data_IF_100038317043
#
_entry.id   IF_100038317043
#
_cell.length_a   1.000
_cell.length_b   1.000
_cell.length_c   1.000
_cell.angle_alpha   90.00
_cell.angle_beta   90.00
_cell.angle_gamma   90.00
#
_symmetry.space_group_name_H-M   'P 1'
#
loop_
_entity.id
_entity.type
_entity.pdbx_description
1 polymer ?
#
# COMPACT_ATOMS: atom_id res chain seq x y z
N UNK A 1 18.21 17.15 -16.36
CA UNK A 1 17.80 15.54 -16.01
C UNK A 1 16.65 16.34 -14.97
N UNK A 2 15.58 16.08 -15.29
CA UNK A 2 14.61 16.32 -13.58
C UNK A 2 14.22 14.46 -13.10
N UNK A 3 14.45 13.91 -12.68
CA UNK A 3 14.64 12.93 -11.46
C UNK A 3 12.98 12.76 -11.34
N UNK A 4 12.46 11.42 -11.05
CA UNK A 4 11.58 11.38 -11.07
C UNK A 4 10.95 11.85 -9.21
N UNK A 5 9.82 12.67 -9.12
CA UNK A 5 9.84 12.99 -7.91
C UNK A 5 8.63 12.30 -7.12
N UNK A 6 9.23 11.42 -6.44
CA UNK A 6 8.14 10.24 -5.71
C UNK A 6 7.85 10.80 -4.34
N UNK A 7 6.68 10.79 -3.89
CA UNK A 7 5.92 11.17 -2.48
C UNK A 7 5.68 10.04 -2.09
N UNK A 8 6.51 9.80 -0.49
CA UNK A 8 5.86 8.72 0.11
C UNK A 8 5.21 9.04 1.47
N UNK A 9 3.65 9.26 1.37
CA UNK A 9 2.80 10.17 2.51
C UNK A 9 2.46 8.95 3.65
N UNK A 10 2.72 9.17 5.10
CA UNK A 10 2.69 8.09 6.07
C UNK A 10 1.73 9.18 6.23
N UNK A 11 0.04 8.53 6.85
CA UNK A 11 -1.56 8.50 7.00
C UNK A 11 -1.50 7.98 8.04
N UNK A 12 -1.98 8.57 9.15
CA UNK A 12 -2.93 7.98 10.36
C UNK A 12 -2.54 8.47 11.84
N UNK A 13 -3.78 7.87 12.39
CA UNK A 13 -3.47 8.42 14.11
C UNK A 13 -2.86 7.62 15.28
N UNK A 14 -1.74 8.28 15.57
CA UNK A 14 -0.75 7.50 16.38
C UNK A 14 -1.39 7.28 17.90
N UNK A 15 -2.90 8.02 18.58
CA UNK A 15 -3.75 7.93 19.47
C UNK A 15 -4.68 6.72 18.74
N UNK A 16 -4.73 6.08 17.83
CA UNK A 16 -5.83 5.45 17.48
C UNK A 16 -5.21 3.95 17.50
N UNK A 17 -4.14 3.17 18.15
CA UNK A 17 -4.08 1.97 17.94
C UNK A 17 -3.43 1.63 16.47
N UNK A 18 -3.71 0.48 15.74
CA UNK A 18 -3.33 0.35 14.46
C UNK A 18 -3.67 1.41 13.21
N UNK A 19 -4.24 2.23 13.31
CA UNK A 19 -4.40 3.25 12.80
C UNK A 19 -2.91 4.14 12.91
N UNK A 20 -1.95 3.73 13.78
CA UNK A 20 -0.66 4.29 13.65
C UNK A 20 0.04 4.09 12.78
N UNK A 21 -0.44 2.76 11.68
CA UNK A 21 0.52 2.09 10.54
C UNK A 21 1.49 3.18 9.95
N UNK A 22 0.27 3.81 9.15
CA UNK A 22 1.23 4.62 8.04
C UNK A 22 2.54 5.70 8.31
N UNK A 23 1.76 6.16 9.73
CA UNK A 23 2.96 7.26 10.37
C UNK A 23 4.20 6.20 10.88
N UNK A 24 4.32 4.95 11.35
CA UNK A 24 5.11 4.11 11.87
C UNK A 24 6.12 3.78 10.97
N UNK A 25 5.39 3.39 9.44
CA UNK A 25 6.04 2.93 8.27
C UNK A 25 6.93 4.33 7.99
N UNK A 26 6.57 5.50 7.83
CA UNK A 26 6.59 6.12 7.17
C UNK A 26 8.24 7.18 8.41
N UNK A 27 8.34 7.00 9.86
CA UNK A 27 9.29 7.28 10.80
C UNK A 27 10.49 6.31 10.12
N UNK A 28 9.70 5.25 10.03
CA UNK A 28 11.02 4.23 9.83
C UNK A 28 11.80 4.39 8.24
N UNK A 29 11.14 5.04 7.31
CA UNK A 29 11.70 4.98 6.11
C UNK A 29 12.43 6.27 5.86
N UNK A 30 11.72 7.05 7.00
CA UNK A 30 13.04 8.66 7.37
C UNK A 30 14.07 8.30 8.30
N UNK A 31 14.65 7.06 8.59
CA UNK A 31 15.69 6.56 9.01
C UNK A 31 16.45 5.73 8.45
N UNK A 32 16.10 5.93 7.11
CA UNK A 32 17.02 4.96 6.24
C UNK A 32 17.57 6.18 4.81
N UNK A 33 18.86 5.83 4.77
CA UNK A 33 19.39 6.57 3.21
C UNK A 33 18.14 5.98 1.91
N UNK A 34 17.77 7.08 1.29
CA UNK A 34 16.28 7.20 0.01
C UNK A 34 17.17 7.40 -1.10
N UNK A 35 16.91 6.41 -2.28
CA UNK A 35 16.92 7.03 -3.81
C UNK A 35 17.33 8.76 -3.84
N UNK A 36 17.38 9.53 -4.46
CA UNK A 36 17.37 10.74 -5.13
C UNK A 36 16.41 10.75 -5.73
N UNK A 37 15.43 11.72 -5.47
CA UNK A 37 13.93 12.18 -6.16
C UNK A 37 12.72 11.47 -5.42
N UNK A 38 13.32 10.58 -4.01
CA UNK A 38 12.55 10.19 -3.13
C UNK A 38 11.75 10.91 -1.65
N UNK A 39 10.60 11.65 -1.73
CA UNK A 39 10.25 12.42 -0.51
C UNK A 39 9.73 11.42 0.61
N UNK A 40 9.92 11.14 2.06
CA UNK A 40 8.74 10.85 2.89
C UNK A 40 8.54 11.80 3.68
N UNK A 41 7.10 12.06 4.00
CA UNK A 41 6.96 12.78 5.21
C UNK A 41 5.98 11.90 5.94
N UNK A 42 5.82 12.04 7.02
CA UNK A 42 4.63 12.01 7.88
C UNK A 42 4.02 13.12 7.47
N UNK A 43 2.51 12.27 7.31
CA UNK A 43 1.61 13.54 7.46
C UNK A 43 0.68 13.63 8.89
N UNK A 44 0.34 11.77 9.44
CA UNK A 44 -0.24 11.50 10.12
C UNK A 44 -1.84 11.87 10.06
N UNK A 45 -2.40 13.00 10.94
CA UNK A 45 -3.95 13.60 10.92
C UNK A 45 -4.19 14.86 9.45
N UNK A 46 -2.76 15.45 9.24
CA UNK A 46 -2.47 16.08 8.63
C UNK A 46 -3.19 16.17 6.77
N UNK A 47 -4.57 16.09 6.83
CA UNK A 47 -4.85 15.75 5.53
C UNK A 47 -5.16 17.29 4.62
N UNK A 48 -4.82 18.41 5.00
CA UNK A 48 -4.76 19.60 4.30
C UNK A 48 -3.34 19.76 4.07
N UNK A 49 -2.50 19.60 4.82
CA UNK A 49 -0.94 19.67 4.18
C UNK A 49 -0.71 18.51 3.42
N UNK A 50 -1.14 17.52 3.27
CA UNK A 50 -1.24 16.12 2.13
C UNK A 50 -2.03 16.84 1.08
N UNK A 51 -2.31 17.36 1.25
CA UNK A 51 -3.53 18.09 0.04
C UNK A 51 -2.35 18.82 -0.79
N UNK A 52 -1.88 19.80 0.22
CA UNK A 52 -1.12 21.32 -0.61
C UNK A 52 0.28 20.61 -0.98
N UNK A 53 0.81 19.55 -0.03
CA UNK A 53 2.11 18.89 -0.66
C UNK A 53 1.52 18.47 -2.52
N UNK A 54 0.40 17.65 -2.88
CA UNK A 54 -0.03 17.26 -3.57
C UNK A 54 0.15 18.42 -4.62
N UNK A 55 0.21 19.65 -4.62
CA UNK A 55 0.00 20.41 -5.50
C UNK A 55 1.39 21.00 -6.04
N UNK A 56 2.51 20.64 -5.78
CA UNK A 56 3.70 19.94 -5.91
C UNK A 56 4.29 19.55 -6.99
N UNK A 57 3.33 18.72 -7.42
CA UNK A 57 3.01 18.06 -8.72
C UNK A 57 4.00 17.15 -8.82
N UNK A 58 3.94 15.59 -7.81
CA UNK A 58 4.67 14.44 -8.11
C UNK A 58 4.16 13.67 -9.29
N UNK A 59 5.27 12.97 -9.93
CA UNK A 59 5.18 12.04 -10.85
C UNK A 59 4.52 10.73 -10.01
N UNK A 60 5.01 10.44 -8.85
CA UNK A 60 4.12 9.21 -8.33
C UNK A 60 4.16 9.61 -6.76
N UNK A 61 2.78 9.14 -5.86
CA UNK A 61 2.44 9.15 -4.63
C UNK A 61 2.23 7.89 -4.14
N UNK A 62 2.94 7.42 -3.24
CA UNK A 62 3.02 6.06 -2.33
C UNK A 62 1.82 6.46 -1.02
N UNK A 63 0.59 6.12 -1.14
CA UNK A 63 -0.28 6.62 0.28
C UNK A 63 -0.22 5.48 1.24
N UNK A 64 0.82 5.27 2.69
CA UNK A 64 0.46 4.53 2.99
C UNK A 64 -0.33 4.77 4.21
N UNK A 65 -1.11 4.17 4.68
CA UNK A 65 -2.26 4.33 6.07
C UNK A 65 -2.82 2.64 6.35
N UNK A 66 -3.41 2.39 7.54
CA UNK A 66 -4.08 1.34 8.10
C UNK A 66 -5.73 1.48 6.72
N UNK A 67 -6.14 -0.06 6.33
CA UNK A 67 -6.81 0.17 4.95
C UNK A 67 -7.68 -1.29 5.45
N UNK A 68 -9.04 -1.24 6.18
CA UNK A 68 -9.78 -2.38 6.64
C UNK A 68 -10.62 -2.74 5.17
N UNK A 69 -10.28 -3.71 5.34
CA UNK A 69 -10.49 -4.71 3.94
C UNK A 69 -11.29 -5.78 3.70
N UNK A 70 -11.54 -6.77 5.31
CA UNK A 70 -12.19 -7.41 5.34
C UNK A 70 -11.17 -8.81 5.62
N UNK A 71 -9.61 -8.33 5.36
CA UNK A 71 -8.73 -9.67 5.61
C UNK A 71 -8.20 -10.16 6.88
N UNK A 72 -7.20 -10.88 6.74
CA UNK A 72 -6.69 -11.13 8.65
C UNK A 72 -5.80 -9.90 8.61
N UNK A 73 -6.10 -9.72 10.04
CA UNK A 73 -4.79 -8.22 10.80
C UNK A 73 -3.38 -8.41 10.66
N UNK A 74 -3.01 -7.46 10.04
CA UNK A 74 -1.62 -7.07 9.25
C UNK A 74 -1.35 -7.53 8.16
N UNK A 75 -2.24 -7.85 7.49
CA UNK A 75 -2.36 -7.98 5.77
C UNK A 75 -2.22 -7.08 5.27
N UNK A 76 -1.09 -7.02 4.39
CA UNK A 76 -0.74 -5.84 3.43
C UNK A 76 -0.93 -6.18 2.31
N UNK A 77 -1.33 -4.78 1.96
CA UNK A 77 -2.29 -4.74 0.11
C UNK A 77 -1.40 -3.53 -0.48
N UNK A 78 -0.92 -3.50 -1.69
CA UNK A 78 -0.73 -2.01 -2.83
C UNK A 78 -2.07 -2.49 -4.08
N UNK A 79 -2.86 -1.56 -3.72
CA UNK A 79 -3.45 -0.80 -4.55
C UNK A 79 -2.98 0.31 -5.36
N UNK A 80 -3.58 -0.12 -6.94
CA UNK A 80 -3.44 1.37 -7.94
C UNK A 80 -4.62 1.51 -8.45
N UNK A 81 -5.18 2.73 -7.63
CA UNK A 81 -6.46 3.26 -8.49
C UNK A 81 -6.56 3.45 -9.65
N UNK A 82 -7.43 2.90 -10.49
CA UNK A 82 -7.64 3.13 -12.10
C UNK A 82 -7.50 5.30 -12.32
N UNK A 83 -7.23 5.44 -13.24
CA UNK A 83 -7.34 6.64 -13.68
C UNK A 83 -8.59 7.58 -13.32
N UNK A 84 -9.70 6.87 -14.34
CA UNK A 84 -10.51 7.02 -14.29
C UNK A 84 -11.38 6.80 -12.63
N UNK A 85 -10.68 6.54 -11.78
CA UNK A 85 -11.37 6.10 -10.91
C UNK A 85 -11.12 7.51 -10.13
N UNK A 86 -10.38 8.28 -10.89
CA UNK A 86 -9.95 9.38 -9.77
C UNK A 86 -10.84 10.28 -9.90
N UNK A 87 -11.25 11.46 -8.71
CA UNK A 87 -12.19 11.93 -8.42
C UNK A 87 -11.93 13.40 -9.69
N UNK A 88 -13.05 13.62 -10.83
CA UNK A 88 -13.35 14.53 -11.67
C UNK A 88 -13.38 16.53 -10.63
N UNK A 89 -12.84 17.09 -11.03
CA UNK A 89 -13.12 18.12 -10.23
C UNK A 89 -14.42 18.72 -10.32
N UNK A 90 -15.09 18.59 -11.28
CA UNK A 90 -16.66 18.87 -11.55
C UNK A 90 -17.85 17.99 -10.35
N UNK A 91 -17.29 18.29 -9.16
CA UNK A 91 -17.86 17.13 -8.03
C UNK A 91 -18.05 17.69 -6.95
N UNK A 92 -17.97 19.26 -6.80
CA UNK A 92 -18.02 19.79 -5.49
C UNK A 92 -19.82 19.73 -4.50
N UNK A 93 -19.94 18.48 -3.65
CA UNK A 93 -20.65 18.47 -3.08
C UNK A 93 -19.71 19.45 -1.87
N UNK A 94 -20.60 18.90 -0.57
CA UNK A 94 -20.16 20.04 0.76
C UNK A 94 -18.60 19.84 0.50
N UNK A 95 -17.79 20.77 0.33
CA UNK A 95 -16.57 21.10 0.85
C UNK A 95 -15.90 21.11 2.52
N UNK A 96 -15.54 20.55 2.66
CA UNK A 96 -13.87 20.32 3.60
C UNK A 96 -14.13 20.15 5.08
N UNK A 97 -13.92 18.91 5.20
CA UNK A 97 -13.82 18.05 6.57
C UNK A 97 -12.20 18.24 6.42
N UNK A 98 -11.54 18.96 6.93
CA UNK A 98 -9.68 19.59 6.46
C UNK A 98 -9.40 18.05 7.70
N UNK A 99 -10.00 17.59 8.77
CA UNK A 99 -9.98 17.02 10.01
C UNK A 99 -10.20 15.39 9.55
N UNK A 100 -11.12 15.22 8.46
CA UNK A 100 -10.88 13.76 8.03
C UNK A 100 -9.74 13.24 7.04
N UNK A 101 -9.48 11.92 7.32
CA UNK A 101 -8.23 11.28 6.81
C UNK A 101 -8.50 10.62 5.38
N UNK A 102 -9.61 10.59 5.19
CA UNK A 102 -9.79 9.64 4.19
C UNK A 102 -8.68 9.85 2.79
N UNK A 103 -8.42 9.37 2.41
CA UNK A 103 -7.31 9.61 1.43
C UNK A 103 -7.72 9.93 0.05
N UNK A 104 -9.11 9.31 -0.24
CA UNK A 104 -9.56 9.92 -1.06
C UNK A 104 -10.19 11.11 -1.04
N UNK A 105 -10.49 11.95 -0.43
CA UNK A 105 -10.93 12.69 -0.02
C UNK A 105 -9.81 13.84 -0.15
N UNK A 106 -8.74 14.03 0.37
CA UNK A 106 -7.44 14.86 0.10
C UNK A 106 -6.96 14.22 -1.26
N UNK A 107 -7.14 13.66 -1.90
CA UNK A 107 -6.60 13.74 -3.56
C UNK A 107 -7.81 14.67 -4.47
N UNK A 108 -9.22 13.96 -4.13
CA UNK A 108 -10.47 14.80 -4.29
C UNK A 108 -10.29 16.92 -4.47
N UNK A 109 -9.44 16.68 -3.34
CA UNK A 109 -9.54 18.49 -2.96
C UNK A 109 -7.85 18.83 -3.76
N UNK A 110 -6.89 18.38 -3.82
CA UNK A 110 -6.07 18.50 -4.38
C UNK A 110 -6.22 18.70 -5.88
N UNK A 111 -6.96 17.59 -6.66
CA UNK A 111 -7.41 17.95 -7.62
C UNK A 111 -8.12 18.68 -8.19
N UNK A 112 -9.25 19.53 -7.23
CA UNK A 112 -9.49 20.26 -7.19
C UNK A 112 -9.16 21.66 -7.39
N UNK A 113 -8.16 21.82 -6.58
CA UNK A 113 -7.39 22.31 -6.40
C UNK A 113 -6.12 22.78 -7.75
N UNK A 114 -6.47 21.79 -8.64
CA UNK A 114 -5.30 21.98 -9.79
C UNK A 114 -4.06 21.29 -9.55
N UNK A 115 -4.02 19.99 -8.76
CA UNK A 115 -3.04 19.11 -7.95
C UNK A 115 -3.01 18.46 -9.27
N UNK A 116 -2.10 17.89 -9.43
CA UNK A 116 -1.30 16.64 -10.74
C UNK A 116 -0.80 15.76 -10.29
N UNK A 117 -0.72 14.39 -9.55
CA UNK A 117 -0.37 13.06 -9.39
C UNK A 117 0.41 12.27 -10.89
N UNK A 118 0.71 11.25 -11.21
CA UNK A 118 1.21 11.28 -12.47
C UNK A 118 0.55 9.76 -12.32
N UNK A 119 1.11 9.35 -10.98
CA UNK A 119 0.97 7.96 -10.55
C UNK A 119 0.83 7.52 -9.05
N UNK A 120 -0.61 6.82 -9.02
CA UNK A 120 -0.76 7.08 -7.29
C UNK A 120 -0.95 5.42 -6.60
N UNK A 121 -0.21 4.86 -5.62
CA UNK A 121 -0.43 3.46 -4.81
C UNK A 121 -0.96 3.96 -3.54
N UNK A 122 -1.49 2.72 -2.87
CA UNK A 122 -2.02 3.36 -1.86
C UNK A 122 -1.34 1.42 -1.10
N UNK A 123 -0.39 2.06 0.16
CA UNK A 123 -0.15 0.01 0.40
C UNK A 123 -0.78 0.32 2.05
N UNK A 124 -1.55 -0.07 2.09
CA UNK A 124 -2.64 -0.61 3.16
C UNK A 124 -2.21 -1.51 4.50
N UNK A 125 -2.31 -1.53 5.29
CA UNK A 125 -2.29 -2.49 6.23
C UNK A 125 -3.65 -2.98 6.84
N UNK A 126 -4.17 -4.03 6.90
CA UNK A 126 -5.60 -4.60 7.68
C UNK A 126 -5.62 -4.39 9.22
N UNK A 127 -6.20 -3.69 10.01
CA UNK A 127 -5.99 -3.22 11.43
C UNK A 127 -6.94 -4.71 11.99
N UNK A 128 -6.99 -4.34 13.06
CA UNK A 128 -7.24 -5.69 14.15
C UNK A 128 -8.47 -4.88 14.03
N UNK A 129 -10.05 -5.56 13.96
CA UNK A 129 -11.34 -5.71 14.50
C UNK A 129 -11.55 -4.78 16.17
N UNK A 130 -12.46 -3.63 16.07
CA UNK A 130 -12.37 -3.82 17.14
C UNK A 130 -13.34 -4.85 18.17
N UNK A 131 -12.96 -4.83 19.38
CA UNK A 131 -12.95 -5.91 20.32
C UNK A 131 -12.41 -7.17 20.22
N UNK A 132 -11.85 -7.53 18.69
CA UNK A 132 -10.39 -8.52 19.26
C UNK A 132 -9.56 -7.33 19.24
N UNK A 133 -9.22 -6.32 19.52
CA UNK A 133 -8.01 -5.62 19.75
C UNK A 133 -8.24 -5.85 21.44
N UNK A 134 -7.60 -6.11 22.36
CA UNK A 134 -7.37 -6.09 23.71
C UNK A 134 -7.24 -4.56 24.14
N UNK A 135 -9.01 -4.00 24.91
CA UNK A 135 -9.26 -3.33 25.13
C UNK A 135 -8.12 -2.60 26.08
N UNK A 136 -7.64 -3.31 26.69
CA UNK A 136 -6.08 -2.27 27.66
C UNK A 136 -4.93 -1.69 26.96
N UNK A 137 -4.56 -2.44 25.44
CA UNK A 137 -3.51 -2.04 24.77
C UNK A 137 -3.17 -0.86 24.59
N UNK A 138 -2.55 -0.54 24.82
CA UNK A 138 -1.51 0.86 24.46
C UNK A 138 -0.92 0.36 23.40
N UNK A 139 -1.36 0.87 22.00
CA UNK A 139 -0.44 1.04 20.58
C UNK A 139 -0.79 -0.02 19.63
N UNK A 140 -0.27 0.21 18.44
CA UNK A 140 -0.74 -1.14 17.48
C UNK A 140 -0.75 -2.76 18.33
N UNK A 141 -1.78 -3.67 17.73
CA UNK A 141 -1.66 -4.90 17.77
C UNK A 141 -0.42 -5.40 17.30
N UNK A 142 -0.12 -6.63 17.79
CA UNK A 142 1.04 -7.80 17.26
C UNK A 142 1.20 -7.78 15.48
N UNK A 143 0.19 -8.02 14.83
CA UNK A 143 0.04 -8.28 13.53
C UNK A 143 0.29 -7.12 12.86
N UNK A 144 -0.34 -5.97 13.25
CA UNK A 144 -0.11 -4.44 12.60
C UNK A 144 1.29 -4.27 12.63
N UNK A 145 2.22 -4.49 13.95
CA UNK A 145 3.36 -3.84 14.20
C UNK A 145 4.44 -4.93 13.64
N UNK A 146 4.37 -5.98 13.56
CA UNK A 146 4.80 -7.17 12.44
C UNK A 146 4.78 -6.56 11.06
N UNK A 147 3.54 -6.15 10.61
CA UNK A 147 3.43 -6.27 9.19
C UNK A 147 4.07 -4.60 8.62
N UNK A 148 4.73 -3.69 9.83
CA UNK A 148 5.21 -2.65 9.58
C UNK A 148 6.63 -2.70 9.30
N UNK A 149 7.24 -3.54 9.57
CA UNK A 149 8.43 -4.52 9.53
C UNK A 149 8.58 -4.84 8.03
N UNK A 150 7.65 -5.32 7.55
CA UNK A 150 7.27 -5.72 5.98
C UNK A 150 7.05 -4.85 5.51
N UNK A 151 6.26 -3.74 5.36
CA UNK A 151 5.87 -2.88 4.53
C UNK A 151 7.16 -1.66 4.01
N UNK A 152 8.11 -1.77 5.05
CA UNK A 152 9.51 -1.01 4.59
C UNK A 152 10.01 -1.31 3.58
N UNK A 153 10.40 -3.01 3.38
CA UNK A 153 11.08 -3.52 2.02
C UNK A 153 9.99 -3.56 1.08
N UNK A 154 8.58 -3.68 1.04
CA UNK A 154 7.59 -3.25 0.23
C UNK A 154 7.59 -2.43 -0.65
N UNK A 155 7.83 -0.90 0.21
CA UNK A 155 7.76 0.22 -0.19
C UNK A 155 8.80 0.74 -0.83
N UNK A 156 10.12 0.19 -0.35
CA UNK A 156 11.59 0.38 -1.15
C UNK A 156 11.65 0.23 -2.34
N UNK A 157 10.84 -1.26 -2.36
CA UNK A 157 10.67 -1.99 -4.23
C UNK A 157 9.78 -1.44 -5.25
N UNK A 158 8.83 -1.10 -4.23
CA UNK A 158 7.96 -0.45 -5.35
C UNK A 158 8.88 1.23 -5.74
N UNK A 159 9.03 1.95 -4.68
CA UNK A 159 10.08 2.78 -4.77
C UNK A 159 11.21 2.57 -6.33
N UNK A 160 11.91 1.65 -6.03
CA UNK A 160 12.73 1.39 -7.16
C UNK A 160 12.13 1.13 -8.05
N UNK A 161 11.19 0.48 -8.37
CA UNK A 161 10.63 -0.08 -9.34
C UNK A 161 10.39 1.19 -10.37
N UNK A 162 9.35 2.17 -9.58
CA UNK A 162 8.96 3.56 -10.36
C UNK A 162 9.79 4.19 -10.55
N UNK A 163 11.07 4.50 -9.95
CA UNK A 163 12.63 4.84 -10.43
C UNK A 163 12.94 4.25 -11.86
N UNK A 164 12.94 2.88 -12.03
CA UNK A 164 13.05 1.99 -13.00
C UNK A 164 11.95 2.46 -14.65
N UNK A 165 11.01 2.79 -14.05
CA UNK A 165 10.10 3.03 -15.30
C UNK A 165 9.12 1.39 -15.42
N UNK A 166 9.29 0.48 -14.44
CA UNK A 166 8.73 -0.26 -14.64
C UNK A 166 7.33 -0.69 -14.36
N UNK A 167 6.31 -0.91 -14.77
CA UNK A 167 4.62 -1.39 -14.87
C UNK A 167 4.51 -2.42 -13.49
N UNK A 168 4.18 -1.72 -12.56
CA UNK A 168 3.56 -2.53 -11.61
C UNK A 168 2.41 -3.25 -11.99
N UNK A 169 2.35 -4.19 -12.29
CA UNK A 169 1.15 -4.97 -12.84
C UNK A 169 0.54 -5.21 -11.21
N UNK A 170 -0.46 -4.80 -10.84
CA UNK A 170 -1.54 -4.23 -10.17
C UNK A 170 -2.44 -5.59 -10.68
N UNK A 171 -2.18 -7.04 -10.09
CA UNK A 171 -2.88 -7.81 -10.57
C UNK A 171 -4.28 -7.66 -10.39
N UNK A 172 -5.47 -7.08 -11.16
CA UNK A 172 -6.58 -6.53 -11.27
C UNK A 172 -7.34 -7.62 -10.72
N UNK A 173 -8.12 -7.19 -9.96
CA UNK A 173 -9.58 -6.62 -10.28
C UNK A 173 -9.99 -5.79 -8.70
N UNK A 174 -11.19 -5.04 -8.49
CA UNK A 174 -11.94 -4.94 -7.66
C UNK A 174 -12.09 -5.85 -6.46
N UNK A 175 -11.64 -6.53 -6.95
CA UNK A 175 -11.42 -7.89 -5.39
C UNK A 175 -10.08 -8.21 -5.15
N UNK A 176 -10.19 -8.58 -3.65
CA UNK A 176 -9.29 -8.88 -2.96
C UNK A 176 -8.14 -9.65 -3.70
N UNK A 177 -6.66 -9.00 -3.79
CA UNK A 177 -5.71 -9.39 -3.47
C UNK A 177 -5.45 -10.17 -2.15
N UNK A 178 -6.23 -11.56 -1.51
CA UNK A 178 -5.21 -12.42 -0.96
C UNK A 178 -3.89 -13.09 -1.80
N UNK A 179 -2.77 -12.46 -1.54
CA UNK A 179 -1.58 -13.16 -2.12
C UNK A 179 -0.91 -13.30 -0.93
N UNK A 180 -0.57 -14.04 -0.11
CA UNK A 180 0.70 -14.21 1.15
C UNK A 180 1.53 -14.09 0.31
N UNK A 181 2.63 -12.65 0.98
CA UNK A 181 3.86 -12.43 0.13
C UNK A 181 4.88 -13.31 1.61
N UNK A 182 5.27 -14.34 0.25
CA UNK A 182 5.95 -15.26 0.72
C UNK A 182 7.21 -14.64 1.90
N UNK A 183 7.53 -15.15 3.39
CA UNK A 183 8.55 -15.33 3.68
C UNK A 183 9.94 -15.54 2.86
N UNK A 184 11.03 -14.81 3.02
CA UNK A 184 12.25 -14.72 2.22
C UNK A 184 13.28 -15.58 3.54
N UNK A 185 12.71 -16.91 3.98
CA UNK A 185 13.50 -17.55 4.78
C UNK A 185 15.32 -17.82 3.83
N UNK A 186 15.87 -17.45 3.68
CA UNK A 186 17.30 -17.61 3.76
C UNK A 186 18.29 -16.76 3.56
N UNK A 187 19.35 -16.26 4.83
CA UNK A 187 20.42 -15.34 4.71
C UNK A 187 21.76 -15.81 4.09
N UNK A 188 22.22 -15.10 3.03
CA UNK A 188 23.18 -15.32 1.99
C UNK A 188 24.58 -14.84 3.07
N UNK A 189 25.69 -14.91 3.11
CA UNK A 189 27.04 -14.52 3.83
C UNK A 189 28.21 -13.82 3.71
N UNK A 190 27.30 -12.76 2.38
CA UNK A 190 28.31 -11.75 1.51
C UNK A 190 27.38 -10.72 1.34
N UNK A 191 27.64 -9.47 2.17
CA UNK A 191 27.29 -8.29 1.99
C UNK A 191 27.30 -7.41 1.19
N UNK A 192 26.15 -7.76 -0.06
CA UNK A 192 25.86 -7.53 -1.01
C UNK A 192 24.68 -7.50 -1.65
N UNK A 193 23.73 -6.55 -2.25
CA UNK A 193 22.07 -6.94 -2.44
C UNK A 193 22.47 -7.90 -4.03
N UNK A 194 22.09 -9.05 -4.01
CA UNK A 194 21.85 -9.53 -5.22
C UNK A 194 20.49 -9.43 -5.85
N UNK A 195 20.74 -7.98 -6.92
CA UNK A 195 19.89 -8.76 -8.02
C UNK A 195 19.83 -9.78 -9.08
N UNK A 196 19.07 -10.56 -9.12
CA UNK A 196 19.04 -11.17 -10.45
C UNK A 196 17.96 -12.93 -10.49
N UNK A 197 16.64 -12.35 -11.06
CA UNK A 197 16.24 -12.80 -12.07
C UNK A 197 16.13 -15.02 -11.54
N UNK A 198 14.59 -15.22 -11.34
CA UNK A 198 14.05 -16.90 -11.42
C UNK A 198 12.82 -16.80 -11.35
N UNK A 199 11.77 -16.11 -11.85
CA UNK A 199 10.31 -15.70 -11.41
C UNK A 199 10.01 -17.23 -12.78
N UNK A 200 10.03 -18.42 -12.61
CA UNK A 200 9.51 -19.24 -13.67
C UNK A 200 7.72 -19.77 -13.25
N UNK A 201 7.12 -19.08 -14.83
CA UNK A 201 5.63 -19.33 -14.74
C UNK A 201 5.64 -20.80 -14.81
N UNK A 202 4.51 -21.12 -13.76
CA UNK A 202 3.73 -22.60 -14.28
C UNK A 202 2.65 -22.20 -14.74
N UNK A 203 2.33 -22.23 -16.09
CA UNK A 203 0.67 -21.76 -16.20
C UNK A 203 -0.48 -23.10 -16.06
N UNK A 204 -1.74 -22.69 -16.03
CA UNK A 204 -2.27 -23.17 -16.55
C UNK A 204 -3.18 -25.05 -15.88
N UNK A 205 -4.14 -24.39 -15.21
CA UNK A 205 -4.94 -25.87 -14.55
C UNK A 205 -6.09 -25.62 -14.20
N UNK A 206 -7.05 -25.47 -14.69
CA UNK A 206 -8.36 -24.72 -14.42
C UNK A 206 -9.36 -25.71 -13.36
N UNK A 207 -10.29 -25.11 -12.85
CA UNK A 207 -10.57 -25.39 -11.37
C UNK A 207 -11.46 -26.81 -11.35
N UNK A 208 -11.26 -28.25 -10.56
CA UNK A 208 -12.11 -29.55 -10.97
C UNK A 208 -13.26 -29.86 -11.19
N UNK A 209 -13.85 -29.86 -12.26
CA UNK A 209 -15.32 -30.23 -12.49
C UNK A 209 -15.78 -31.42 -11.42
N UNK A 210 -16.96 -31.56 -11.30
CA UNK A 210 -17.70 -32.29 -10.52
C UNK A 210 -17.82 -33.58 -11.50
N UNK A 211 -18.05 -35.14 -11.42
CA UNK A 211 -18.85 -36.69 -11.88
C UNK A 211 -18.26 -36.91 -13.47
N UNK A 212 -17.73 -38.37 -13.01
CA UNK A 212 -18.36 -39.19 -13.33
C UNK A 212 -17.65 -40.93 -12.82
N UNK A 213 -18.56 -41.65 -12.39
CA UNK A 213 -18.62 -43.61 -12.72
C UNK A 213 -17.01 -44.20 -12.97
N UNK A 214 -17.05 -44.58 -12.26
CA UNK A 214 -16.49 -46.08 -11.76
C UNK A 214 -17.04 -47.24 -13.04
N UNK A 215 -16.82 -47.70 -13.46
CA UNK A 215 -16.97 -49.39 -13.97
C UNK A 215 -16.44 -50.51 -13.00
N UNK A 216 -17.76 -51.29 -12.81
CA UNK A 216 -16.94 -52.63 -12.45
C UNK A 216 -16.08 -53.27 -13.21
N UNK A 217 -15.23 -54.63 -12.56
CA UNK A 217 -14.96 -55.93 -13.52
C UNK A 217 -14.55 -56.79 -12.59
N UNK A 218 -15.08 -57.37 -12.19
CA UNK A 218 -14.63 -58.80 -11.76
C UNK A 218 -13.64 -59.33 -12.38
N UNK A 219 -12.93 -60.18 -12.18
CA UNK A 219 -13.15 -62.00 -11.95
C UNK A 219 -13.76 -62.39 -10.75
#
# INVERSE_FOLDING_TARGET
>A
MNRPHILVAGIGNIFLGDDAFGVEVAQRLLRRELPEGVRVVDFGIRGLDLTYALLDGFEAVILVDAAPRGGRPGTLYVLEPAREAWPEPEGAGPLIEPHSMDPLKVLRLAAALGGQVGRLLLVGCEPTPPGEADDMRTGMSEPVRAAVDEAVPLITSLVARILCGEEIEASGDDSILGKEVGTCHDRHPSGGYPCRAGWRMTGGGGPPSRSEKIPEDHP
#
